data_IF_289921408902
#
_entry.id   IF_289921408902
#
_cell.length_a   1.000
_cell.length_b   1.000
_cell.length_c   1.000
_cell.angle_alpha   90.00
_cell.angle_beta   90.00
_cell.angle_gamma   90.00
#
_symmetry.space_group_name_H-M   'P 1'
#
loop_
_entity.id
_entity.type
_entity.pdbx_description
1 polymer ?
#
# COMPACT_ATOMS: atom_id res chain seq x y z
N UNK A 1 -16.96 1.00 2.53
CA UNK A 1 -15.81 1.03 3.53
C UNK A 1 -14.63 1.51 3.16
N UNK A 2 -13.29 2.50 3.37
CA UNK A 2 -12.52 3.07 2.63
C UNK A 2 -11.12 2.90 3.90
N UNK A 3 -10.44 2.13 3.02
CA UNK A 3 -9.06 2.02 4.03
C UNK A 3 -7.97 2.87 4.11
N UNK A 4 -6.95 3.43 4.58
CA UNK A 4 -6.06 4.62 4.53
C UNK A 4 -4.78 3.21 4.28
N UNK A 5 -4.30 3.73 3.07
CA UNK A 5 -2.79 3.02 2.88
C UNK A 5 -1.11 4.70 2.65
N UNK A 6 -0.84 4.30 2.92
CA UNK A 6 0.12 5.27 3.37
C UNK A 6 1.97 5.05 2.95
N UNK A 7 2.49 5.77 2.33
CA UNK A 7 3.68 5.58 2.28
C UNK A 7 4.47 6.04 3.65
N UNK A 8 5.31 4.76 4.43
CA UNK A 8 6.02 5.88 5.31
C UNK A 8 7.60 5.59 5.22
N UNK A 9 8.24 6.66 4.31
CA UNK A 9 9.73 7.15 3.58
C UNK A 9 10.61 6.72 4.34
N UNK A 10 10.52 7.01 5.51
CA UNK A 10 11.97 6.29 6.51
C UNK A 10 11.78 5.34 7.55
N UNK A 11 10.54 4.32 7.31
CA UNK A 11 10.46 3.23 7.71
C UNK A 11 10.89 2.25 6.49
N UNK A 12 10.81 2.50 5.10
CA UNK A 12 10.98 1.80 4.58
C UNK A 12 9.81 0.77 3.70
N UNK A 13 8.67 1.59 4.54
CA UNK A 13 7.59 0.17 4.31
C UNK A 13 6.32 1.06 4.06
N UNK A 14 5.20 0.43 3.44
CA UNK A 14 3.69 0.84 3.51
C UNK A 14 2.85 0.12 4.37
N UNK A 15 2.36 1.19 4.94
CA UNK A 15 1.06 1.19 6.03
C UNK A 15 -0.02 1.17 5.31
N UNK A 16 -0.78 0.53 5.97
CA UNK A 16 -2.50 -0.44 5.42
C UNK A 16 -3.53 -0.17 7.22
N UNK A 17 -4.30 0.71 7.08
CA UNK A 17 -5.17 0.90 8.09
C UNK A 17 -6.12 0.65 8.10
N UNK A 18 -6.99 -0.20 8.03
CA UNK A 18 -8.51 -0.70 7.52
C UNK A 18 -9.42 0.03 8.20
N UNK A 19 -10.81 0.49 7.45
CA UNK A 19 -11.66 1.52 7.86
C UNK A 19 -12.63 0.77 8.90
N UNK A 20 -13.23 0.77 10.42
CA UNK A 20 -13.80 0.42 10.95
C UNK A 20 -15.29 0.82 10.54
N UNK A 21 -15.54 1.35 9.47
CA UNK A 21 -17.01 1.80 9.22
C UNK A 21 -17.56 3.03 9.97
N UNK A 22 -17.33 3.55 11.43
CA UNK A 22 -17.52 4.33 12.33
C UNK A 22 -16.37 5.82 11.92
N UNK A 23 -16.21 5.54 11.33
CA UNK A 23 -14.92 7.44 10.94
C UNK A 23 -13.69 6.62 11.19
N UNK A 24 -13.57 5.71 12.06
CA UNK A 24 -11.87 5.37 12.47
C UNK A 24 -11.42 4.27 11.68
N UNK A 25 -9.97 4.23 12.06
CA UNK A 25 -9.55 3.20 11.99
C UNK A 25 -8.25 2.36 12.75
N UNK A 26 -8.47 0.77 12.22
CA UNK A 26 -7.70 0.01 12.83
C UNK A 26 -5.95 0.56 13.01
N UNK A 27 -5.34 -0.46 14.01
CA UNK A 27 -4.37 0.15 14.19
C UNK A 27 -3.41 -0.71 12.99
N UNK A 28 -2.39 0.16 12.28
CA UNK A 28 -1.86 -0.09 11.06
C UNK A 28 -0.57 -1.21 11.20
N UNK A 29 -1.36 -1.83 9.83
CA UNK A 29 -0.48 -2.67 9.47
C UNK A 29 0.68 -2.71 8.38
N UNK A 30 2.37 -2.83 8.65
CA UNK A 30 3.22 -2.44 7.96
C UNK A 30 3.46 -3.58 6.50
N UNK A 31 3.83 -3.40 5.28
CA UNK A 31 4.44 -4.07 4.44
C UNK A 31 5.94 -3.37 4.04
N UNK A 32 6.83 -4.04 3.70
CA UNK A 32 8.20 -3.72 4.08
C UNK A 32 8.33 -3.68 2.35
N UNK A 33 8.57 -2.32 1.83
CA UNK A 33 8.84 -1.64 0.46
C UNK A 33 10.28 -1.66 0.31
N UNK A 34 10.83 -0.98 -0.79
CA UNK A 34 12.04 -0.33 -1.10
C UNK A 34 12.43 0.66 -0.49
N UNK A 35 13.58 1.17 -0.85
CA UNK A 35 13.88 2.41 0.03
C UNK A 35 13.65 3.87 -0.05
N UNK A 36 12.54 4.46 0.78
CA UNK A 36 12.24 6.03 0.72
C UNK A 36 10.68 5.91 -0.23
N UNK A 37 10.30 4.96 -0.27
CA UNK A 37 8.52 4.92 -0.93
C UNK A 37 7.72 6.30 -1.28
N UNK A 38 7.85 6.99 -2.06
CA UNK A 38 6.63 8.08 -2.31
C UNK A 38 5.93 8.62 -2.85
N UNK A 39 5.26 7.64 -3.65
CA UNK A 39 4.11 7.41 -4.54
C UNK A 39 3.73 7.13 -4.78
N UNK A 40 2.18 6.18 -4.73
CA UNK A 40 1.38 5.16 -4.35
C UNK A 40 0.44 5.37 -5.83
N UNK A 41 0.05 4.05 -6.51
CA UNK A 41 -0.74 3.92 -7.63
C UNK A 41 -2.01 3.06 -7.31
N UNK A 42 -2.96 2.78 -7.47
CA UNK A 42 -3.99 1.83 -6.97
C UNK A 42 -4.95 1.51 -8.57
N UNK A 43 -4.49 0.27 -8.98
CA UNK A 43 -4.87 -0.16 -10.23
C UNK A 43 -4.87 -1.57 -10.42
N UNK A 44 -5.93 -2.43 -11.21
CA UNK A 44 -5.94 -3.99 -11.18
C UNK A 44 -4.61 -4.19 -11.95
N UNK A 45 -3.26 -4.53 -11.51
CA UNK A 45 -2.31 -4.64 -12.51
C UNK A 45 -2.14 -5.87 -13.08
N UNK A 46 -3.03 -7.04 -12.08
CA UNK A 46 -2.96 -8.84 -12.36
C UNK A 46 -3.93 -9.20 -13.07
N UNK A 47 -5.15 -8.34 -13.52
CA UNK A 47 -6.37 -8.69 -14.02
C UNK A 47 -7.23 -9.42 -13.24
N UNK A 48 -6.80 -9.78 -12.01
CA UNK A 48 -8.21 -10.26 -11.37
C UNK A 48 -9.44 -9.86 -10.29
N UNK A 49 -9.67 -8.55 -11.70
CA UNK A 49 -10.53 -7.57 -10.86
C UNK A 49 -10.30 -7.22 -9.59
N UNK A 50 -9.33 -7.15 -8.78
CA UNK A 50 -9.16 -6.84 -7.53
C UNK A 50 -8.35 -5.41 -7.35
N UNK A 51 -8.49 -4.38 -6.73
CA UNK A 51 -7.26 -3.56 -6.63
C UNK A 51 -6.38 -3.35 -5.99
N UNK A 52 -5.17 -4.11 -6.99
CA UNK A 52 -3.63 -4.07 -6.68
C UNK A 52 -2.83 -2.44 -5.97
N UNK A 53 -2.12 -2.37 -5.44
CA UNK A 53 -1.35 -1.37 -5.04
C UNK A 53 0.49 -1.40 -5.58
N UNK A 54 0.88 -0.45 -5.96
CA UNK A 54 2.21 0.15 -6.77
C UNK A 54 2.50 0.84 -6.28
N UNK A 55 4.17 0.80 -5.45
CA UNK A 55 4.66 1.75 -4.51
C UNK A 55 5.98 2.07 -5.73
N UNK A 56 6.06 3.28 -6.01
CA UNK A 56 7.72 4.04 -6.21
C UNK A 56 8.74 4.12 -5.26
N UNK A 57 9.46 3.59 -5.26
CA UNK A 57 11.35 3.47 -4.13
C UNK A 57 12.13 4.28 -4.64
N UNK A 58 12.12 5.84 -4.59
CA UNK A 58 12.85 6.85 -5.34
C UNK A 58 14.67 6.59 -4.63
N UNK A 59 14.91 5.92 -3.67
CA UNK A 59 16.30 6.17 -3.07
C UNK A 59 16.84 4.52 -3.98
N UNK A 60 16.00 3.64 -4.52
CA UNK A 60 15.86 2.14 -5.58
C UNK A 60 15.94 2.52 -7.21
N UNK A 61 15.56 3.70 -6.92
CA UNK A 61 14.94 3.13 -8.82
C UNK A 61 13.64 2.51 -9.21
N UNK A 62 13.02 2.15 -7.85
CA UNK A 62 12.07 0.56 -8.49
C UNK A 62 10.85 0.53 -8.09
N UNK A 63 9.68 0.39 -8.72
CA UNK A 63 8.20 0.33 -8.52
C UNK A 63 8.30 -1.21 -7.77
N UNK A 64 7.12 -1.64 -6.59
CA UNK A 64 7.02 -3.00 -5.87
C UNK A 64 5.35 -2.50 -6.47
N UNK A 65 5.23 -3.69 -6.75
CA UNK A 65 3.22 -4.10 -6.99
C UNK A 65 3.52 -4.94 -5.69
N UNK A 66 2.05 -4.69 -4.77
CA UNK A 66 1.61 -5.75 -3.54
C UNK A 66 0.10 -5.90 -4.61
N UNK A 67 0.12 -7.51 -4.94
CA UNK A 67 -1.18 -7.90 -5.38
C UNK A 67 -1.99 -8.34 -3.89
N UNK A 68 -3.29 -8.13 -4.70
CA UNK A 68 -4.69 -8.15 -3.27
C UNK A 68 -5.28 -9.47 -3.50
N UNK A 69 -4.72 -10.58 -2.93
CA UNK A 69 -5.59 -11.78 -2.78
C UNK A 69 -6.42 -11.71 -1.99
N UNK A 70 -7.50 -12.22 -2.34
CA UNK A 70 -9.03 -13.21 -1.16
C UNK A 70 -8.41 -14.08 -0.70
N UNK A 71 -8.17 -14.01 0.52
CA UNK A 71 -8.12 -15.47 1.53
C UNK A 71 -9.46 -16.04 0.92
#
# INVERSE_FOLDING_TARGET
>A
MHDLVVPNSDDNALGISLGTGTGTFQAQSTYPTGNYPTSLAIADFNGDAKPDLAVLNTSDDSVRVYLTVCP
#
